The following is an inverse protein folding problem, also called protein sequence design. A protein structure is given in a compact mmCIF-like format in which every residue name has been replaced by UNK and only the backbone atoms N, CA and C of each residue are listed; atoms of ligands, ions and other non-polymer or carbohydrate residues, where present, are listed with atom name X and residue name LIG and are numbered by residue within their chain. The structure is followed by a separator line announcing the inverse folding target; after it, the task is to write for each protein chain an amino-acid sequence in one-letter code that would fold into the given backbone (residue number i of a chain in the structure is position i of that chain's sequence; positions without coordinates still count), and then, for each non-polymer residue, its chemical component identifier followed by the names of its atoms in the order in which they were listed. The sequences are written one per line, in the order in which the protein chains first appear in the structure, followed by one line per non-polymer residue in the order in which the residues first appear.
data_IF_674221265064
#
_entry.id   IF_674221265064
#
_cell.length_a   1.000
_cell.length_b   1.000
_cell.length_c   1.000
_cell.angle_alpha   90.00
_cell.angle_beta   90.00
_cell.angle_gamma   90.00
#
_symmetry.space_group_name_H-M   'P 1'
#
loop_
_entity.id
_entity.type
_entity.pdbx_description
1 polymer ?
#
# COMPACT_ATOMS: atom_id res chain seq x y z
N UNK A 1 -3.33 -5.79 19.17
CA UNK A 1 -3.06 -4.13 19.20
C UNK A 1 -1.62 -4.01 18.36
N UNK A 2 -0.49 -4.59 18.34
CA UNK A 2 0.45 -4.40 17.88
C UNK A 2 0.46 -4.49 16.11
N UNK A 3 0.19 -5.73 15.82
CA UNK A 3 -0.26 -5.67 14.54
C UNK A 3 -1.23 -4.75 13.80
N UNK A 4 -2.31 -4.26 14.30
CA UNK A 4 -2.97 -3.24 13.95
C UNK A 4 -2.70 -2.07 14.11
N UNK A 5 -1.68 -1.80 14.42
CA UNK A 5 -0.71 -0.29 15.06
C UNK A 5 -0.05 0.28 13.67
N UNK A 6 0.65 -1.08 13.79
CA UNK A 6 2.09 -1.39 12.57
C UNK A 6 1.14 -1.46 10.77
N UNK A 7 0.23 -1.69 10.94
CA UNK A 7 -0.73 -1.49 9.85
C UNK A 7 -1.08 -0.23 9.57
N UNK A 8 -1.92 0.21 10.48
CA UNK A 8 -2.67 2.21 10.25
C UNK A 8 -0.97 2.78 10.21
N UNK A 9 0.03 2.46 10.66
CA UNK A 9 1.16 3.57 10.81
C UNK A 9 2.21 2.93 10.69
N UNK A 10 2.33 2.50 9.10
CA UNK A 10 3.55 1.70 8.94
C UNK A 10 5.19 2.33 9.06
N UNK A 11 5.17 3.54 8.62
CA UNK A 11 6.29 4.40 9.13
C UNK A 11 6.95 4.28 10.80
N UNK A 12 5.74 4.26 11.40
CA UNK A 12 6.15 3.91 12.61
C UNK A 12 6.10 2.53 13.43
N UNK A 13 6.14 1.56 12.36
CA UNK A 13 6.42 0.03 12.76
C UNK A 13 7.12 -0.30 13.84
N UNK A 14 7.87 0.14 13.23
CA UNK A 14 9.37 -0.30 14.43
C UNK A 14 9.69 0.17 15.69
N UNK A 15 8.45 1.40 16.28
CA UNK A 15 8.63 2.14 17.14
C UNK A 15 7.35 1.22 17.86
N UNK A 16 6.63 0.90 17.46
CA UNK A 16 5.30 0.27 17.94
C UNK A 16 5.70 -1.43 18.45
N UNK A 17 6.61 -1.41 19.55
CA UNK A 17 6.92 -2.42 20.37
C UNK A 17 5.49 -3.40 20.63
N UNK A 18 6.27 -4.64 21.20
CA UNK A 18 4.79 -5.60 21.75
C UNK A 18 4.50 -4.77 23.43
N UNK A 19 5.74 -4.59 24.75
CA UNK A 19 5.47 -4.18 25.44
C UNK A 19 4.69 -2.37 25.32
N UNK A 20 4.75 -1.89 24.58
CA UNK A 20 4.43 -0.48 24.31
C UNK A 20 2.71 -0.70 24.01
N UNK A 21 2.48 -1.47 23.28
CA UNK A 21 1.33 -2.48 22.42
C UNK A 21 0.23 -2.14 23.64
N UNK A 22 1.11 -3.39 24.92
CA UNK A 22 0.46 -3.98 25.79
C UNK A 22 -0.08 -2.41 26.68
N UNK A 23 1.03 -1.97 27.17
CA UNK A 23 0.85 -0.58 28.05
C UNK A 23 -0.39 0.41 27.16
N UNK A 24 -1.04 0.47 25.99
CA UNK A 24 -1.59 0.61 24.88
C UNK A 24 -2.89 -0.24 25.09
N UNK A 25 -2.82 -1.25 25.82
CA UNK A 25 -3.88 -1.90 26.05
C UNK A 25 -4.63 -1.68 27.24
N UNK A 26 -3.93 -1.63 28.49
CA UNK A 26 -4.21 -1.03 29.57
C UNK A 26 -4.27 0.08 30.29
N UNK A 27 -3.67 1.08 29.41
CA UNK A 27 -4.23 2.39 29.45
C UNK A 27 -5.13 3.30 29.07
N UNK A 28 -5.82 2.41 27.98
CA UNK A 28 -6.33 3.23 27.35
C UNK A 28 -7.86 2.32 26.47
N UNK A 29 -7.87 1.06 26.29
CA UNK A 29 -8.39 0.59 25.96
C UNK A 29 -9.35 -0.19 27.23
N UNK A 30 -10.54 -0.44 26.49
CA UNK A 30 -11.77 -0.56 27.31
C UNK A 30 -13.15 -1.67 26.95
N UNK A 31 -13.46 -2.25 27.65
CA UNK A 31 -14.57 -3.17 26.60
C UNK A 31 -16.15 -1.85 26.65
N UNK A 32 -16.77 -2.12 26.04
CA UNK A 32 -18.38 -1.41 24.92
C UNK A 32 -18.68 -2.64 25.99
N UNK A 33 -20.04 -1.82 26.61
CA UNK A 33 -21.68 -2.74 26.59
C UNK A 33 -22.01 -2.97 25.82
N UNK A 34 -22.43 -2.26 24.62
CA UNK A 34 -23.15 -3.01 23.21
C UNK A 34 -22.36 -2.34 22.34
N UNK A 35 -21.08 -3.24 21.71
CA UNK A 35 -20.15 -3.11 20.79
C UNK A 35 -20.53 -2.92 19.23
N UNK A 36 -21.88 -2.62 18.96
CA UNK A 36 -22.08 -2.09 17.69
C UNK A 36 -22.63 -0.54 17.80
N UNK A 37 -23.94 -0.29 18.47
CA UNK A 37 -23.70 1.13 19.35
C UNK A 37 -22.12 2.20 19.58
N UNK A 38 -21.82 1.06 20.02
CA UNK A 38 -20.19 1.93 19.97
C UNK A 38 -19.39 2.56 18.96
N UNK A 39 -19.50 1.44 18.17
CA UNK A 39 -18.84 1.70 16.29
C UNK A 39 -19.86 2.99 15.55
N UNK A 40 -21.39 2.92 15.85
CA UNK A 40 -22.17 3.72 15.16
C UNK A 40 -21.55 4.93 16.18
N UNK A 41 -21.40 5.22 16.91
CA UNK A 41 -20.69 6.62 17.85
C UNK A 41 -19.28 6.87 17.07
N UNK A 42 -18.20 6.02 16.81
CA UNK A 42 -17.30 6.23 16.06
C UNK A 42 -17.14 7.24 14.58
N UNK A 43 -18.67 6.89 14.28
CA UNK A 43 -18.79 7.57 12.79
C UNK A 43 -18.94 8.97 12.74
N UNK A 44 -19.11 9.31 13.64
CA UNK A 44 -19.49 10.68 14.37
C UNK A 44 -18.31 11.95 15.33
N UNK A 45 -18.04 12.76 13.29
CA UNK A 45 -16.97 13.67 13.92
C UNK A 45 -16.72 13.92 15.12
N UNK A 46 -17.76 14.53 16.29
CA UNK A 46 -17.66 15.33 17.41
C UNK A 46 -16.91 14.21 18.55
N UNK A 47 -17.80 12.89 18.27
CA UNK A 47 -17.34 12.13 18.87
C UNK A 47 -16.35 11.41 18.95
N UNK A 48 -15.34 11.31 17.49
CA UNK A 48 -14.41 10.61 17.28
C UNK A 48 -13.04 12.11 17.67
N UNK A 49 -13.45 13.19 17.70
CA UNK A 49 -12.50 14.63 18.16
C UNK A 49 -12.52 14.36 19.35
N UNK A 50 -13.33 14.03 20.12
CA UNK A 50 -13.30 13.84 21.97
C UNK A 50 -12.84 12.43 22.22
N UNK A 51 -12.84 11.31 21.75
CA UNK A 51 -12.86 10.04 22.09
C UNK A 51 -11.04 9.33 21.54
N UNK A 52 -10.56 10.00 20.70
CA UNK A 52 -9.92 10.16 19.85
C UNK A 52 -7.77 10.35 20.74
N UNK A 53 -7.24 9.39 21.45
CA UNK A 53 -6.24 9.21 22.11
C UNK A 53 -4.91 9.59 20.78
N UNK A 54 -4.50 10.90 21.12
CA UNK A 54 -3.09 10.88 20.10
C UNK A 54 -1.76 10.68 21.28
N UNK A 55 -1.56 9.21 20.51
CA UNK A 55 0.33 9.13 22.05
C UNK A 55 1.23 9.54 21.20
N UNK A 56 1.73 10.12 21.96
CA UNK A 56 3.46 10.92 20.94
C UNK A 56 4.63 10.01 21.41
N UNK A 57 4.71 9.93 20.02
CA UNK A 57 6.25 8.84 20.44
C UNK A 57 7.50 9.90 20.39
N UNK A 58 8.51 9.05 20.81
CA UNK A 58 9.97 9.97 20.97
C UNK A 58 10.41 10.13 19.43
N UNK A 59 10.83 11.71 19.35
CA UNK A 59 10.90 11.80 18.12
C UNK A 59 12.56 13.04 18.22
N UNK A 60 13.24 12.54 17.82
CA UNK A 60 14.44 13.77 17.44
C UNK A 60 14.42 14.81 16.56
N UNK A 61 13.80 15.96 17.16
CA UNK A 61 13.71 17.41 16.39
C UNK A 61 15.19 17.41 15.48
N UNK A 62 15.65 16.82 14.37
CA UNK A 62 16.66 17.63 13.50
C UNK A 62 16.59 18.59 13.60
N UNK A 63 16.77 19.87 14.41
CA UNK A 63 17.00 21.29 13.64
C UNK A 63 17.25 20.99 12.42
N UNK A 64 17.02 21.35 11.60
CA UNK A 64 17.37 21.66 10.45
C UNK A 64 18.54 23.29 10.05
N UNK A 65 19.56 22.83 10.65
CA UNK A 65 20.76 23.36 10.77
C UNK A 65 20.62 23.75 9.20
N UNK A 66 20.11 24.99 8.90
CA UNK A 66 19.96 25.92 7.42
C UNK A 66 21.58 26.16 7.27
N UNK A 67 22.03 25.33 6.96
CA UNK A 67 23.49 25.48 6.42
C UNK A 67 24.17 24.48 5.28
N UNK A 68 23.58 24.18 4.71
CA UNK A 68 24.11 23.41 3.46
C UNK A 68 23.66 23.82 1.86
N UNK A 69 24.24 24.37 1.05
CA UNK A 69 23.84 25.14 -0.30
C UNK A 69 23.03 24.25 -1.09
N UNK A 70 22.10 24.79 -1.87
CA UNK A 70 21.39 24.14 -2.39
C UNK A 70 22.43 23.28 -3.72
N UNK A 71 23.43 23.69 -3.58
CA UNK A 71 24.03 22.77 -5.01
C UNK A 71 23.96 21.10 -5.51
N UNK A 72 23.66 20.16 -4.02
CA UNK A 72 23.18 19.21 -4.77
C UNK A 72 22.06 19.00 -5.25
N UNK A 73 20.63 19.82 -4.96
CA UNK A 73 19.52 19.62 -5.06
C UNK A 73 19.54 20.02 -6.75
N UNK A 74 20.28 20.84 -6.87
CA UNK A 74 20.46 21.54 -8.65
C UNK A 74 20.95 20.64 -9.67
N UNK A 75 22.10 19.73 -8.77
CA UNK A 75 22.89 18.37 -9.76
C UNK A 75 21.68 17.54 -10.09
N UNK A 76 20.71 17.39 -8.60
CA UNK A 76 19.74 16.62 -9.17
C UNK A 76 18.95 16.69 -10.17
N UNK A 77 17.87 17.63 -10.33
CA UNK A 77 17.46 18.88 -11.78
C UNK A 77 17.86 18.21 -12.64
N UNK A 78 19.67 18.46 -12.79
CA UNK A 78 21.00 18.32 -13.67
C UNK A 78 20.59 16.79 -14.43
N UNK A 79 20.62 15.65 -13.34
CA UNK A 79 20.43 14.36 -13.53
C UNK A 79 19.20 14.37 -14.21
N UNK A 80 18.26 14.54 -13.68
CA UNK A 80 16.88 14.15 -14.29
C UNK A 80 16.34 14.80 -15.81
N UNK A 81 17.15 16.17 -15.83
CA UNK A 81 17.65 16.44 -17.21
C UNK A 81 17.82 15.19 -18.42
N UNK A 82 19.25 15.11 -17.93
CA UNK A 82 20.17 13.95 -18.94
C UNK A 82 19.31 13.16 -19.28
N UNK A 83 18.72 11.82 -18.18
CA UNK A 83 18.39 11.08 -17.92
C UNK A 83 17.23 10.95 -18.99
N UNK A 84 16.22 12.05 -19.12
CA UNK A 84 14.94 12.25 -19.43
C UNK A 84 15.33 12.60 -21.20
N UNK A 85 16.16 13.17 -21.60
CA UNK A 85 17.13 13.17 -22.58
C UNK A 85 17.86 11.57 -23.34
N UNK A 86 18.58 11.04 -22.04
CA UNK A 86 18.96 9.90 -22.82
C UNK A 86 17.61 8.79 -23.08
N UNK A 87 16.49 8.92 -22.33
CA UNK A 87 15.38 8.25 -22.66
C UNK A 87 15.00 8.36 -23.92
N UNK A 88 14.53 9.60 -24.15
CA UNK A 88 13.92 9.86 -25.19
C UNK A 88 14.85 9.82 -26.71
N UNK A 89 16.21 9.62 -26.70
CA UNK A 89 16.97 9.32 -27.94
C UNK A 89 17.01 7.60 -27.51
N UNK A 90 16.98 7.41 -26.62
CA UNK A 90 16.81 6.01 -26.77
C UNK A 90 15.03 5.20 -27.65
N UNK A 91 14.31 6.30 -27.28
CA UNK A 91 12.88 6.08 -27.62
C UNK A 91 12.91 6.24 -29.60
N UNK A 92 13.31 7.25 -29.54
CA UNK A 92 14.04 7.57 -31.31
C UNK A 92 14.55 6.65 -32.01
N UNK A 93 15.95 5.79 -31.20
CA UNK A 93 16.68 5.15 -31.57
C UNK A 93 16.04 3.44 -31.40
N UNK A 94 14.81 2.88 -30.94
CA UNK A 94 13.98 2.46 -31.24
C UNK A 94 13.10 2.80 -32.08
N UNK A 95 12.34 3.36 -32.45
CA UNK A 95 11.30 4.26 -33.46
C UNK A 95 12.21 3.75 -35.04
N UNK A 96 13.48 4.18 -35.10
CA UNK A 96 14.31 4.14 -36.24
C UNK A 96 14.66 2.93 -36.68
N UNK A 97 15.36 2.03 -35.76
CA UNK A 97 15.15 0.39 -35.59
C UNK A 97 13.68 -0.25 -36.54
N UNK A 98 12.70 0.03 -35.87
CA UNK A 98 11.19 -0.21 -36.25
C UNK A 98 10.74 -0.10 -37.56
N UNK A 99 11.45 1.27 -38.06
CA UNK A 99 11.37 1.79 -39.04
C UNK A 99 12.05 1.39 -40.43
N UNK A 100 13.19 0.76 -40.30
CA UNK A 100 14.55 0.51 -41.12
C UNK A 100 13.97 -1.36 -40.95
N UNK A 101 13.33 -2.00 -40.27
CA UNK A 101 13.01 -3.73 -40.15
C UNK A 101 11.92 -3.58 -40.99
N UNK A 102 10.64 -2.19 -40.65
CA UNK A 102 9.43 -2.12 -41.91
C UNK A 102 9.88 -2.24 -43.26
N UNK A 103 11.16 -1.14 -43.41
CA UNK A 103 11.56 -0.93 -44.96
C UNK A 103 12.01 -2.06 -45.26
N UNK A 104 12.80 -2.89 -44.46
CA UNK A 104 13.67 -4.40 -45.53
C UNK A 104 12.40 -4.78 -45.47
N UNK A 105 11.61 -4.69 -45.00
CA UNK A 105 10.64 -6.14 -44.89
C UNK A 105 9.62 -5.59 -46.28
N UNK A 106 9.66 -4.53 -46.63
CA UNK A 106 8.73 -3.80 -47.86
C UNK A 106 9.60 -3.85 -48.76
N UNK A 107 10.93 -3.75 -49.11
CA UNK A 107 12.30 -4.01 -49.76
C UNK A 107 12.05 -5.81 -50.15
N UNK A 108 11.99 -6.71 -49.13
CA UNK A 108 11.87 -8.04 -49.60
C UNK A 108 10.65 -8.17 -50.31
N UNK A 109 9.53 -7.86 -50.17
CA UNK A 109 8.48 -8.07 -50.88
C UNK A 109 8.15 -7.86 -52.61
N UNK A 110 9.19 -6.72 -52.13
CA UNK A 110 9.06 -5.92 -53.69
C UNK A 110 10.32 -7.02 -54.21
N UNK A 111 11.13 -7.24 -54.15
CA UNK A 111 12.30 -8.95 -54.43
C UNK A 111 11.49 -9.81 -54.54
N UNK A 112 10.80 -10.05 -53.95
CA UNK A 112 9.14 -11.64 -54.11
C UNK A 112 9.28 -11.40 -55.59
N UNK A 113 8.36 -10.40 -56.23
CA UNK A 113 7.91 -10.02 -57.39
C UNK A 113 9.18 -10.34 -58.57
N UNK A 114 10.27 -10.62 -58.52
CA UNK A 114 11.48 -10.77 -59.49
C UNK A 114 11.10 -12.68 -59.42
N UNK A 115 10.92 -13.17 -58.32
CA UNK A 115 11.13 -14.71 -58.62
C UNK A 115 9.97 -15.42 -58.21
N UNK A 116 8.89 -15.28 -57.73
CA UNK A 116 7.77 -15.83 -57.34
C UNK A 116 6.63 -16.04 -58.01
N UNK A 117 5.39 -16.53 -58.21
CA UNK A 117 4.43 -16.65 -58.89
C UNK A 117 3.19 -15.29 -58.60
N UNK A 118 2.47 -14.87 -59.73
CA UNK A 118 1.80 -13.57 -59.28
C UNK A 118 0.77 -13.72 -58.37
N UNK A 119 -0.10 -15.00 -57.98
CA UNK A 119 -0.73 -15.27 -57.09
C UNK A 119 -0.47 -15.74 -55.77
N UNK A 120 0.73 -15.99 -55.55
CA UNK A 120 1.06 -15.64 -53.57
C UNK A 120 1.47 -14.46 -53.68
N UNK A 121 2.56 -13.70 -54.22
CA UNK A 121 2.47 -12.14 -54.30
C UNK A 121 1.34 -11.26 -54.16
N UNK A 122 0.09 -11.29 -54.65
CA UNK A 122 -1.48 -10.97 -54.42
C UNK A 122 -1.96 -11.14 -53.21
N UNK A 123 -1.49 -12.15 -52.27
CA UNK A 123 -1.67 -13.17 -50.92
C UNK A 123 -1.67 -12.05 -49.83
N UNK A 124 0.25 -12.51 -50.23
CA UNK A 124 1.02 -11.18 -49.30
C UNK A 124 0.79 -9.54 -49.36
N UNK A 125 0.54 -9.78 -50.18
CA UNK A 125 -0.08 -8.35 -50.32
C UNK A 125 -1.40 -7.65 -49.83
N UNK A 126 -1.95 -8.56 -49.57
CA UNK A 126 -3.57 -8.42 -49.26
C UNK A 126 -2.99 -8.94 -48.09
N UNK A 127 -2.52 -9.48 -47.07
CA UNK A 127 -2.36 -9.37 -45.99
C UNK A 127 -1.36 -9.08 -45.01
N UNK A 128 -0.50 -7.83 -45.60
CA UNK A 128 0.41 -6.66 -45.37
C UNK A 128 -0.80 -5.42 -45.69
N UNK A 129 -2.04 -5.18 -46.09
CA UNK A 129 -3.26 -4.31 -46.08
C UNK A 129 -2.65 -3.50 -47.33
N UNK A 130 -2.11 -3.84 -48.58
CA UNK A 130 -1.71 -2.95 -49.28
C UNK A 130 -3.04 -3.35 -51.01
N UNK A 131 -3.25 -2.11 -51.51
CA UNK A 131 -4.39 -2.66 -52.77
C UNK A 131 -4.12 -2.24 -54.30
N UNK A 132 -2.78 -1.36 -54.18
CA UNK A 132 -1.89 -1.92 -55.01
C UNK A 132 -0.21 -1.73 -55.34
N UNK A 133 0.44 -2.18 -56.14
CA UNK A 133 2.15 -2.12 -56.11
C UNK A 133 2.23 -0.58 -55.99
N UNK A 134 1.28 0.26 -56.62
CA UNK A 134 1.62 1.56 -56.68
C UNK A 134 1.68 2.10 -55.29
N UNK A 135 0.90 2.05 -54.53
CA UNK A 135 0.58 2.13 -53.33
C UNK A 135 1.68 1.38 -52.00
N UNK A 136 2.27 0.31 -52.35
CA UNK A 136 3.56 -0.10 -52.21
C UNK A 136 4.95 0.50 -52.35
N UNK A 137 4.99 1.15 -53.54
CA UNK A 137 6.21 1.89 -54.13
C UNK A 137 6.30 3.05 -53.12
N UNK A 138 4.97 3.57 -53.21
CA UNK A 138 5.11 4.64 -52.60
C UNK A 138 5.33 5.36 -51.00
N UNK A 139 4.63 3.96 -50.43
CA UNK A 139 5.11 3.82 -48.81
C UNK A 139 6.42 3.40 -49.05
N UNK A 140 7.40 2.54 -49.90
CA UNK A 140 8.85 1.98 -49.65
C UNK A 140 9.73 3.77 -49.60
N UNK A 141 9.40 4.21 -50.89
CA UNK A 141 10.15 5.46 -51.16
C UNK A 141 9.37 6.55 -49.64
N UNK A 142 8.74 7.05 -49.15
CA UNK A 142 8.07 7.82 -48.09
C UNK A 142 8.75 7.33 -46.78
N UNK A 143 9.44 5.68 -46.19
CA UNK A 143 9.90 5.18 -45.41
C UNK A 143 11.19 5.35 -45.36
N UNK A 144 11.99 4.89 -46.69
CA UNK A 144 12.96 5.54 -47.20
C UNK A 144 13.12 7.06 -47.07
N UNK A 145 12.68 7.81 -47.47
CA UNK A 145 13.05 9.63 -47.30
C UNK A 145 13.01 9.55 -45.86
N UNK A 146 11.98 9.05 -44.61
CA UNK A 146 11.93 9.40 -43.67
C UNK A 146 13.06 8.80 -42.57
N UNK A 147 13.59 7.48 -42.81
CA UNK A 147 14.78 6.99 -42.53
C UNK A 147 15.67 7.58 -42.93
N UNK A 148 15.85 8.14 -44.04
CA UNK A 148 17.51 9.03 -44.55
C UNK A 148 17.28 10.44 -44.40
N UNK A 149 16.38 10.97 -43.95
CA UNK A 149 16.09 12.30 -42.82
C UNK A 149 16.79 12.27 -41.76
N UNK A 150 16.22 11.49 -40.92
CA UNK A 150 16.82 11.28 -39.65
C UNK A 150 18.06 10.51 -39.26
N UNK A 151 18.28 9.49 -40.46
CA UNK A 151 19.46 9.37 -40.27
C UNK A 151 21.25 10.30 -41.09
N UNK A 152 20.47 11.19 -41.41
CA UNK A 152 21.30 12.30 -42.07
C UNK A 152 21.28 13.90 -40.81
N UNK A 153 20.29 14.13 -40.23
CA UNK A 153 20.52 14.53 -38.51
C UNK A 153 21.03 13.97 -37.94
N UNK A 154 21.27 13.01 -38.04
CA UNK A 154 22.05 12.41 -36.94
C UNK A 154 23.39 12.02 -37.35
N UNK A 155 23.72 11.88 -38.14
CA UNK A 155 25.36 11.83 -38.89
C UNK A 155 26.51 12.91 -38.97
N UNK A 156 25.64 14.45 -38.30
CA UNK A 156 26.47 15.66 -38.40
C UNK A 156 26.82 15.81 -37.08
N UNK A 157 26.94 14.77 -36.06
CA UNK A 157 27.34 14.63 -34.56
C UNK A 157 28.39 14.16 -34.06
N UNK A 158 29.23 13.71 -35.07
CA UNK A 158 30.69 12.78 -34.64
C UNK A 158 31.72 13.28 -35.67
N UNK A 159 32.17 14.78 -35.13
CA UNK A 159 33.05 14.92 -35.58
C UNK A 159 34.19 16.09 -34.87
N UNK A 160 35.44 15.65 -34.40
CA UNK A 160 35.65 16.68 -33.46
C UNK A 160 36.56 17.52 -33.81
N UNK A 161 36.44 18.71 -33.35
CA UNK A 161 37.20 20.06 -33.77
C UNK A 161 36.30 21.57 -33.40
N UNK A 162 37.41 22.97 -33.20
CA UNK A 162 36.64 22.99 -32.57
C UNK A 162 36.79 24.29 -33.48
N UNK A 163 35.20 25.44 -33.07
CA UNK A 163 35.05 26.88 -33.14
C UNK A 163 34.21 26.83 -34.38
N UNK A 164 32.93 27.76 -34.51
CA UNK A 164 32.21 28.25 -34.95
C UNK A 164 31.45 28.55 -35.92
N UNK A 165 29.67 28.44 -35.99
CA UNK A 165 29.20 29.16 -37.09
C UNK A 165 27.65 27.90 -37.67
N UNK A 166 26.73 28.02 -36.81
CA UNK A 166 25.52 27.90 -37.28
C UNK A 166 25.31 26.33 -38.03
N UNK A 167 23.46 25.51 -37.56
CA UNK A 167 22.46 25.75 -37.39
C UNK A 167 21.87 24.82 -36.49
N UNK A 168 20.82 25.01 -35.84
CA UNK A 168 19.94 24.24 -35.19
C UNK A 168 20.59 23.48 -33.97
N UNK A 169 21.59 24.38 -33.25
CA UNK A 169 21.36 24.02 -31.19
C UNK A 169 20.94 25.26 -30.47
N UNK A 170 19.83 25.51 -29.96
CA UNK A 170 19.02 26.35 -29.32
C UNK A 170 17.65 26.48 -29.24
N UNK A 171 17.37 25.75 -28.88
CA UNK A 171 15.84 24.92 -28.00
C UNK A 171 16.58 24.82 -26.93
N UNK A 172 15.75 25.50 -25.84
CA UNK A 172 15.99 25.21 -24.05
C UNK A 172 17.28 25.59 -23.34
N UNK A 173 18.22 26.50 -24.15
CA UNK A 173 19.27 26.91 -23.09
C UNK A 173 18.55 27.37 -21.99
N UNK A 174 17.54 28.22 -21.74
CA UNK A 174 17.11 29.13 -20.98
C UNK A 174 16.43 28.41 -19.97
N UNK A 175 16.34 27.11 -19.73
CA UNK A 175 15.43 26.10 -18.87
C UNK A 175 16.88 25.28 -18.29
N UNK A 176 17.86 25.33 -18.80
CA UNK A 176 19.11 24.62 -17.75
C UNK A 176 19.09 24.82 -16.42
N UNK A 177 19.13 23.88 -15.59
CA UNK A 177 18.85 23.96 -14.37
C UNK A 177 19.87 24.77 -13.60
N UNK A 178 21.40 24.84 -13.94
CA UNK A 178 22.08 25.88 -13.64
C UNK A 178 21.61 27.41 -13.51
N UNK A 179 20.35 27.62 -14.32
CA UNK A 179 20.07 29.17 -14.47
C UNK A 179 19.16 29.25 -13.44
N UNK A 180 18.86 28.11 -12.19
CA UNK A 180 17.89 28.66 -10.98
C UNK A 180 18.16 27.95 -9.88
N UNK A 181 17.46 28.88 -9.10
CA UNK A 181 18.19 28.76 -7.39
C UNK A 181 17.17 27.76 -6.54
N UNK A 182 16.34 27.21 -7.20
CA UNK A 182 15.86 26.24 -6.30
C UNK A 182 14.71 25.26 -7.20
N UNK A 183 14.33 24.11 -6.99
CA UNK A 183 14.01 22.76 -7.96
C UNK A 183 12.46 23.28 -8.43
N UNK A 184 11.67 24.45 -7.74
CA UNK A 184 10.42 24.02 -7.34
C UNK A 184 10.32 25.42 -8.63
N UNK A 185 10.86 26.51 -8.94
CA UNK A 185 11.07 28.11 -9.68
C UNK A 185 11.58 26.82 -11.12
N UNK A 186 12.27 26.00 -11.19
CA UNK A 186 13.28 25.19 -12.41
C UNK A 186 11.84 24.68 -12.69
N UNK A 187 10.58 23.84 -11.84
CA UNK A 187 10.36 22.86 -12.75
C UNK A 187 8.68 23.83 -13.12
N UNK A 188 8.39 24.94 -12.42
CA UNK A 188 7.28 25.92 -12.82
C UNK A 188 7.87 26.44 -13.83
N UNK A 189 9.11 26.87 -14.33
CA UNK A 189 9.76 27.18 -15.84
C UNK A 189 9.63 26.15 -16.88
N UNK A 190 9.54 25.01 -16.75
CA UNK A 190 9.58 23.56 -17.42
C UNK A 190 8.07 23.65 -17.56
N UNK A 191 7.32 23.69 -16.98
CA UNK A 191 5.72 23.53 -16.91
C UNK A 191 5.11 24.96 -17.77
N UNK A 192 5.31 25.94 -17.32
CA UNK A 192 5.16 27.33 -18.50
C UNK A 192 5.38 26.93 -19.76
N UNK A 193 6.60 26.48 -19.94
CA UNK A 193 7.46 26.36 -21.27
C UNK A 193 6.68 25.56 -22.43
N UNK A 194 6.38 23.95 -21.51
CA UNK A 194 5.30 23.24 -22.26
C UNK A 194 4.15 23.65 -22.90
N UNK A 195 3.67 24.60 -22.17
CA UNK A 195 1.92 24.87 -22.20
C UNK A 195 2.22 26.27 -23.21
N UNK A 196 2.70 26.68 -23.33
CA UNK A 196 3.54 27.86 -24.26
C UNK A 196 3.43 27.43 -25.59
N UNK A 197 4.43 26.03 -25.39
CA UNK A 197 4.59 25.04 -27.27
C UNK A 197 3.09 24.74 -27.05
N UNK A 198 2.47 23.77 -26.81
CA UNK A 198 1.06 23.42 -26.65
C UNK A 198 -0.03 24.37 -27.63
N UNK A 199 -0.15 25.73 -27.13
CA UNK A 199 -0.50 26.82 -27.37
C UNK A 199 -0.49 27.16 -28.36
N UNK A 200 1.31 27.63 -28.76
CA UNK A 200 1.55 27.76 -30.06
C UNK A 200 1.03 27.26 -31.16
N UNK A 201 1.62 25.29 -30.91
CA UNK A 201 1.15 24.34 -31.81
C UNK A 201 -0.48 24.41 -32.16
N UNK A 202 -1.05 24.58 -31.05
CA UNK A 202 -2.62 24.82 -31.29
C UNK A 202 -3.12 25.78 -32.08
N UNK A 203 -2.21 27.01 -31.85
CA UNK A 203 -2.55 28.57 -33.30
C UNK A 203 -2.00 27.91 -34.07
N UNK A 204 -0.96 27.51 -34.58
CA UNK A 204 -0.37 26.95 -35.77
C UNK A 204 -1.31 25.53 -36.74
N UNK A 205 -1.98 25.31 -35.99
CA UNK A 205 -2.83 24.11 -36.43
C UNK A 205 -4.11 24.48 -36.41
N UNK A 206 -4.94 25.77 -36.08
CA UNK A 206 -5.53 25.79 -36.18
C UNK A 206 -5.96 27.37 -37.75
N UNK A 207 -4.86 28.28 -37.32
CA UNK A 207 -4.34 28.64 -38.94
C UNK A 207 -3.92 28.28 -40.09
N UNK A 208 -3.70 26.48 -39.75
CA UNK A 208 -3.88 25.72 -41.09
C UNK A 208 -5.13 25.21 -41.66
N UNK A 209 -5.82 24.84 -40.87
CA UNK A 209 -7.46 24.44 -40.83
C UNK A 209 -7.96 25.64 -41.24
N UNK A 210 -7.80 27.28 -41.10
CA UNK A 210 -9.08 28.25 -41.77
C UNK A 210 -8.18 28.57 -42.98
N UNK A 211 -7.20 28.61 -43.19
CA UNK A 211 -6.26 28.30 -44.55
C UNK A 211 -6.74 27.55 -45.98
N UNK A 212 -6.69 26.02 -45.22
CA UNK A 212 -7.35 25.10 -45.71
C UNK A 212 -9.19 25.34 -45.92
N UNK A 213 -9.59 25.66 -45.52
CA UNK A 213 -11.44 26.48 -45.29
C UNK A 213 -11.13 27.29 -46.31
N UNK A 214 -10.45 28.15 -46.51
CA UNK A 214 -10.50 29.48 -47.27
C UNK A 214 -9.96 29.20 -48.79
N UNK A 215 -9.21 28.21 -49.25
CA UNK A 215 -8.45 27.41 -50.34
C UNK A 215 -9.44 26.76 -50.68
N UNK A 216 -10.78 26.20 -49.91
CA UNK A 216 -11.94 25.41 -50.30
C UNK A 216 -12.53 25.64 -52.03
N UNK A 217 -12.17 26.78 -52.59
CA UNK A 217 -13.26 27.37 -53.47
C UNK A 217 -12.18 27.45 -55.18
N UNK A 218 -11.07 26.95 -55.10
CA UNK A 218 -10.37 26.28 -56.58
C UNK A 218 -10.09 25.28 -56.86
N UNK A 219 -10.42 24.37 -57.40
CA UNK A 219 -9.82 23.40 -58.27
C UNK A 219 -9.22 22.54 -58.29
N UNK A 220 -9.84 21.15 -58.19
CA UNK A 220 -9.30 19.43 -57.69
C UNK A 220 -8.13 19.34 -58.43
N UNK A 221 -7.45 19.96 -59.39
CA UNK A 221 -5.97 19.95 -59.51
C UNK A 221 -5.12 20.06 -59.06
N UNK A 222 -5.33 20.89 -57.58
CA UNK A 222 -4.40 21.69 -57.10
C UNK A 222 -3.88 20.52 -55.98
N UNK A 223 -4.53 19.43 -55.04
CA UNK A 223 -4.17 18.85 -54.25
C UNK A 223 -3.33 18.52 -53.95
N UNK A 224 -2.49 18.02 -55.38
CA UNK A 224 -1.58 17.51 -55.25
C UNK A 224 0.01 18.41 -55.05
N UNK A 225 0.03 19.48 -55.22
CA UNK A 225 0.69 20.63 -55.02
C UNK A 225 0.79 20.96 -53.35
N UNK A 226 -0.56 20.78 -53.22
CA UNK A 226 -0.51 21.27 -51.61
C UNK A 226 0.53 20.34 -50.54
N UNK A 227 0.37 18.98 -50.89
CA UNK A 227 0.29 18.08 -49.80
C UNK A 227 2.51 18.12 -50.47
N UNK A 228 2.69 18.85 -51.48
CA UNK A 228 4.50 18.64 -51.60
C UNK A 228 4.70 19.58 -50.77
N UNK A 229 4.34 20.74 -50.65
CA UNK A 229 5.29 21.46 -49.85
C UNK A 229 4.96 21.61 -48.66
N UNK A 230 4.16 20.60 -47.80
CA UNK A 230 3.78 20.47 -46.44
C UNK A 230 5.16 19.72 -45.33
N UNK A 231 6.30 19.39 -46.12
CA UNK A 231 7.04 19.00 -45.30
C UNK A 231 8.14 20.49 -45.60
N UNK A 232 8.64 20.69 -43.96
CA UNK A 232 9.13 20.20 -42.99
C UNK A 232 10.08 21.58 -41.96
N UNK A 233 9.95 20.80 -40.51
CA UNK A 233 11.19 21.24 -39.58
C UNK A 233 10.33 21.26 -38.33
N UNK A 234 9.56 23.08 -38.70
CA UNK A 234 8.69 23.18 -37.62
C UNK A 234 8.04 22.57 -36.04
N UNK A 235 6.97 22.40 -36.88
CA UNK A 235 6.28 21.14 -36.67
C UNK A 235 6.39 20.38 -36.07
N UNK A 236 7.60 19.50 -36.46
CA UNK A 236 8.04 18.13 -35.77
C UNK A 236 8.87 18.12 -34.67
N UNK A 237 9.86 19.26 -35.02
CA UNK A 237 11.09 19.90 -33.97
C UNK A 237 9.95 20.19 -32.44
N UNK A 238 8.86 20.97 -32.64
CA UNK A 238 7.91 21.45 -31.55
C UNK A 238 7.47 20.49 -31.15
N UNK A 239 6.92 19.32 -31.82
CA UNK A 239 5.91 17.99 -31.28
C UNK A 239 7.67 17.07 -30.32
N UNK A 240 8.62 17.45 -30.61
CA UNK A 240 9.69 16.35 -29.90
C UNK A 240 9.72 17.50 -28.79
N UNK A 241 9.68 18.95 -28.92
CA UNK A 241 10.35 19.53 -27.82
C UNK A 241 8.99 19.62 -26.74
N UNK A 242 7.72 19.37 -26.84
CA UNK A 242 6.98 18.98 -26.01
C UNK A 242 6.82 17.42 -24.90
N UNK A 243 6.87 16.76 -26.12
CA UNK A 243 7.51 15.35 -25.46
C UNK A 243 8.83 15.24 -24.70
N UNK A 244 10.13 15.52 -24.69
CA UNK A 244 11.29 16.57 -23.95
C UNK A 244 11.13 17.09 -22.84
N UNK A 245 9.94 17.82 -22.75
CA UNK A 245 9.49 18.51 -21.19
C UNK A 245 8.44 18.15 -20.58
N UNK A 246 8.00 17.02 -21.26
CA UNK A 246 6.73 16.08 -20.62
C UNK A 246 7.44 14.75 -20.08
N UNK A 247 8.16 14.01 -20.49
CA UNK A 247 9.54 13.03 -19.84
C UNK A 247 9.91 13.62 -18.70
N UNK A 248 10.47 15.21 -18.82
CA UNK A 248 10.91 15.65 -17.26
C UNK A 248 10.13 15.96 -16.71
N UNK A 249 9.13 16.44 -16.54
CA UNK A 249 7.64 16.66 -15.79
C UNK A 249 8.12 15.31 -14.96
N UNK A 250 7.94 14.26 -16.05
CA UNK A 250 7.17 13.00 -15.46
C UNK A 250 8.37 12.31 -14.14
N UNK A 251 9.75 12.53 -14.64
CA UNK A 251 10.79 11.98 -14.12
C UNK A 251 10.91 12.61 -12.78
N UNK A 252 10.70 13.98 -12.90
CA UNK A 252 10.65 14.66 -11.85
C UNK A 252 9.74 14.52 -10.39
N UNK A 253 8.35 14.50 -11.43
CA UNK A 253 7.14 13.87 -10.66
C UNK A 253 7.67 12.46 -9.92
N UNK A 254 8.18 11.60 -10.21
CA UNK A 254 8.16 10.09 -10.35
C UNK A 254 9.39 9.83 -9.01
N UNK A 255 10.30 10.95 -9.35
CA UNK A 255 11.48 11.26 -7.97
C UNK A 255 11.09 11.88 -6.81
N UNK A 256 10.69 13.18 -7.13
CA UNK A 256 9.96 14.10 -6.06
C UNK A 256 8.89 13.48 -5.04
N UNK A 257 7.94 12.78 -5.96
CA UNK A 257 6.93 11.67 -4.93
C UNK A 257 7.51 10.29 -4.20
N UNK A 258 8.67 10.25 -4.77
CA UNK A 258 9.15 8.56 -4.19
C UNK A 258 9.61 9.39 -2.82
N UNK A 259 10.71 10.74 -2.33
CA UNK A 259 10.91 11.11 -1.51
C UNK A 259 9.53 11.64 -0.80
N UNK A 260 8.79 11.45 0.66
CA UNK A 260 8.02 12.30 1.16
C UNK A 260 8.23 13.15 1.03
N UNK A 261 7.90 14.32 0.50
CA UNK A 261 8.37 15.87 0.47
C UNK A 261 8.61 16.40 2.00
N UNK A 262 9.72 16.41 2.36
CA UNK A 262 10.47 17.29 3.28
C UNK A 262 10.42 18.69 2.72
N UNK A 263 9.22 19.60 2.74
CA UNK A 263 9.61 20.89 2.48
C UNK A 263 9.06 20.90 0.68
N UNK A 264 8.05 21.82 0.24
CA UNK A 264 7.34 22.84 -0.10
C UNK A 264 5.63 22.90 -0.17
N UNK A 265 4.80 21.88 0.63
CA UNK A 265 3.76 22.43 0.68
C UNK A 265 3.67 22.77 1.92
N UNK A 266 2.91 24.69 1.86
CA UNK A 266 2.60 25.15 3.31
C UNK A 266 1.47 24.83 4.12
N UNK A 267 1.59 23.18 4.67
CA UNK A 267 1.18 22.77 5.61
C UNK A 267 2.43 22.80 6.39
N UNK A 268 3.09 23.23 8.07
CA UNK A 268 3.85 23.01 8.53
C UNK A 268 3.65 21.34 8.69
N UNK A 269 4.81 20.83 8.18
CA UNK A 269 5.57 19.30 8.47
C UNK A 269 5.84 19.48 9.62
N UNK A 270 4.86 19.49 11.09
CA UNK A 270 5.26 19.35 12.18
C UNK A 270 5.53 17.79 12.29
N UNK A 271 7.35 17.94 13.08
CA UNK A 271 8.04 16.27 12.74
C UNK A 271 7.61 15.51 14.26
N UNK A 272 6.64 16.43 15.03
CA UNK A 272 6.12 15.96 16.26
C UNK A 272 4.31 14.94 15.97
N UNK A 273 4.16 15.20 14.89
CA UNK A 273 2.76 14.88 14.57
C UNK A 273 2.97 13.76 13.95
N UNK A 274 3.96 14.38 12.98
CA UNK A 274 4.52 12.97 12.45
C UNK A 274 4.54 11.03 13.14
N UNK A 275 5.49 12.05 14.09
CA UNK A 275 5.47 10.58 15.30
C UNK A 275 4.18 10.47 16.43
N UNK A 276 3.38 11.21 15.88
CA UNK A 276 1.86 10.75 16.89
C UNK A 276 1.31 9.41 16.25
N UNK A 277 0.75 8.50 16.90
CA UNK A 277 0.20 7.34 17.12
C UNK A 277 -1.46 7.72 17.47
N UNK A 278 -2.33 7.37 16.31
CA UNK A 278 -3.42 8.06 16.57
C UNK A 278 -4.22 6.51 16.93
N UNK A 279 -4.86 6.83 18.31
CA UNK A 279 -5.75 5.46 18.67
C UNK A 279 -7.20 5.90 19.09
N UNK A 280 -7.73 5.28 18.25
CA UNK A 280 -9.22 5.58 18.35
C UNK A 280 -10.15 4.58 18.48
N UNK A 281 -11.00 3.68 17.52
CA UNK A 281 -11.84 2.20 17.41
C UNK A 281 -11.06 1.70 17.83
N UNK A 282 -9.22 1.28 18.31
CA UNK A 282 -8.75 0.15 18.33
C UNK A 282 -8.76 -0.29 19.73
N UNK A 283 -9.62 0.65 20.59
CA UNK A 283 -9.55 1.03 22.17
C UNK A 283 -10.96 0.05 22.72
N UNK A 284 -11.81 0.06 21.39
CA UNK A 284 -12.80 -0.57 22.02
C UNK A 284 -12.84 -2.47 21.48
N UNK A 285 -12.42 -2.04 20.32
CA UNK A 285 -12.08 -3.47 19.04
C UNK A 285 -10.93 -4.63 19.72
N UNK A 286 -10.18 -4.02 20.41
CA UNK A 286 -9.27 -4.85 20.76
C UNK A 286 -9.74 -5.79 21.91
N UNK A 287 -10.08 -5.42 22.82
CA UNK A 287 -10.47 -5.88 23.98
C UNK A 287 -11.63 -6.79 23.71
N UNK A 288 -12.57 -6.25 22.35
CA UNK A 288 -13.41 -7.14 22.05
C UNK A 288 -13.67 -8.73 21.81
N UNK A 289 -12.41 -8.89 20.97
CA UNK A 289 -11.90 -10.12 20.58
C UNK A 289 -11.81 -11.41 21.45
N UNK A 290 -12.19 -11.05 22.57
CA UNK A 290 -12.26 -11.64 24.03
C UNK A 290 -14.26 -12.44 23.94
N UNK A 291 -15.10 -11.73 23.39
CA UNK A 291 -16.02 -11.96 23.32
C UNK A 291 -16.55 -12.06 21.66
N UNK A 292 -15.95 -11.95 20.53
CA UNK A 292 -15.56 -12.13 19.53
C UNK A 292 -14.20 -12.56 18.58
N UNK A 293 -14.30 -13.73 19.04
CA UNK A 293 -12.55 -14.09 18.29
C UNK A 293 -12.78 -13.96 16.84
N UNK A 294 -13.71 -14.42 16.24
CA UNK A 294 -13.91 -14.29 14.38
C UNK A 294 -13.04 -13.15 14.12
N UNK A 295 -12.99 -11.99 15.09
CA UNK A 295 -12.56 -10.82 14.16
C UNK A 295 -11.17 -10.78 14.15
N UNK A 296 -10.54 -11.80 14.37
CA UNK A 296 -9.10 -12.27 14.26
C UNK A 296 -8.89 -12.98 13.30
N UNK A 297 -10.25 -13.80 12.78
CA UNK A 297 -9.83 -15.08 12.40
C UNK A 297 -10.01 -16.93 12.86
N UNK A 298 -9.98 -16.53 14.46
CA UNK A 298 -10.11 -17.45 15.31
C UNK A 298 -11.36 -18.35 15.28
N UNK A 299 -11.81 -19.49 15.66
CA UNK A 299 -12.64 -20.52 15.44
C UNK A 299 -12.67 -21.00 16.34
N UNK A 300 -13.07 -20.07 17.52
CA UNK A 300 -13.32 -20.31 18.63
C UNK A 300 -14.52 -19.56 19.81
N UNK A 301 -15.26 -20.00 20.39
CA UNK A 301 -16.67 -19.58 20.89
C UNK A 301 -16.01 -18.22 21.66
N UNK A 302 -16.68 -16.62 21.43
CA UNK A 302 -16.77 -15.67 22.37
C UNK A 302 -16.86 -16.33 24.10
N UNK A 303 -16.67 -15.45 24.92
CA UNK A 303 -16.63 -15.40 26.59
C UNK A 303 -18.56 -15.74 26.31
N UNK A 304 -19.07 -15.12 26.02
CA UNK A 304 -20.65 -15.29 26.44
C UNK A 304 -21.06 -16.20 25.94
N UNK A 305 -20.91 -17.18 24.62
CA UNK A 305 -21.31 -18.59 23.97
C UNK A 305 -20.88 -19.22 24.67
N UNK A 306 -19.14 -19.31 25.80
CA UNK A 306 -18.98 -20.57 26.29
C UNK A 306 -19.88 -20.45 27.10
N UNK A 307 -20.11 -19.33 28.36
CA UNK A 307 -20.78 -19.24 29.35
C UNK A 307 -22.26 -19.42 29.22
N UNK A 308 -23.03 -19.74 27.90
CA UNK A 308 -23.83 -20.27 28.05
C UNK A 308 -24.30 -21.78 27.43
N UNK A 309 -22.89 -21.90 26.85
CA UNK A 309 -22.61 -23.61 26.72
C UNK A 309 -22.47 -24.13 28.17
N UNK A 310 -21.41 -23.68 29.07
CA UNK A 310 -21.36 -24.00 30.61
C UNK A 310 -23.19 -23.99 31.05
N UNK A 311 -23.41 -22.91 31.41
CA UNK A 311 -25.09 -22.76 31.65
C UNK A 311 -25.66 -24.20 30.94
N UNK A 312 -25.94 -24.48 29.93
CA UNK A 312 -26.94 -25.45 29.65
C UNK A 312 -26.44 -26.94 29.81
N UNK A 313 -25.14 -27.55 30.63
CA UNK A 313 -25.01 -28.62 31.07
C UNK A 313 -25.78 -28.47 32.62
N UNK A 314 -25.91 -27.50 33.16
CA UNK A 314 -26.57 -27.86 34.56
C UNK A 314 -28.28 -27.35 34.50
N UNK A 315 -29.00 -27.92 35.73
CA UNK A 315 -30.33 -28.01 35.75
C UNK A 315 -30.50 -26.58 36.18
N UNK A 316 -31.54 -25.67 35.64
CA UNK A 316 -32.55 -24.55 35.78
C UNK A 316 -32.11 -23.98 37.43
N UNK A 317 -32.56 -24.78 38.30
CA UNK A 317 -32.46 -24.20 39.52
C UNK A 317 -30.67 -23.75 39.91
N UNK A 318 -29.71 -24.67 39.51
CA UNK A 318 -27.95 -24.56 39.28
C UNK A 318 -27.69 -23.52 38.67
N UNK A 319 -28.18 -23.25 37.80
CA UNK A 319 -27.88 -21.97 36.45
C UNK A 319 -28.20 -20.68 37.51
N UNK A 320 -29.52 -20.27 37.67
CA UNK A 320 -29.95 -19.44 39.17
C UNK A 320 -29.11 -19.09 40.09
N UNK A 321 -28.60 -20.06 40.79
CA UNK A 321 -27.10 -20.27 41.38
C UNK A 321 -25.98 -19.72 41.39
N UNK A 322 -26.12 -20.14 40.08
CA UNK A 322 -24.13 -19.62 39.36
C UNK A 322 -24.00 -18.28 39.31
N UNK A 323 -25.54 -17.87 38.36
CA UNK A 323 -25.74 -16.76 37.80
C UNK A 323 -25.63 -15.61 38.91
N UNK A 324 -26.09 -15.73 40.22
CA UNK A 324 -26.01 -14.97 41.36
C UNK A 324 -24.52 -14.68 41.67
N UNK A 325 -23.65 -15.80 41.39
CA UNK A 325 -22.01 -16.12 41.62
C UNK A 325 -21.20 -16.03 40.73
N UNK A 326 -21.31 -14.75 40.00
CA UNK A 326 -20.10 -14.17 38.71
C UNK A 326 -19.36 -13.73 39.34
N UNK A 327 -18.02 -14.00 39.54
CA UNK A 327 -17.05 -13.67 39.62
C UNK A 327 -15.93 -13.22 38.81
N UNK A 328 -15.17 -12.40 38.31
CA UNK A 328 -14.47 -12.17 37.84
C UNK A 328 -12.98 -11.56 38.02
N UNK A 329 -11.60 -12.18 37.40
CA UNK A 329 -10.87 -12.02 37.80
C UNK A 329 -9.50 -12.36 36.63
N UNK A 330 -8.42 -12.62 37.02
CA UNK A 330 -7.19 -12.16 36.04
C UNK A 330 -6.85 -10.58 35.38
N UNK A 331 -5.92 -10.38 34.66
CA UNK A 331 -5.08 -9.35 34.39
C UNK A 331 -6.09 -8.61 33.57
N UNK A 332 -6.59 -9.37 32.15
CA UNK A 332 -7.50 -8.34 31.51
C UNK A 332 -8.76 -7.68 32.16
N UNK A 333 -9.06 -8.55 33.06
CA UNK A 333 -10.55 -7.86 34.39
C UNK A 333 -10.45 -6.47 34.66
N UNK A 334 -8.72 -6.07 34.42
CA UNK A 334 -8.69 -4.96 35.49
C UNK A 334 -8.93 -3.44 33.99
N UNK A 335 -9.38 -3.95 32.97
CA UNK A 335 -9.76 -2.74 31.92
C UNK A 335 -10.91 -2.48 31.91
N UNK A 336 -11.23 -1.07 32.03
CA UNK A 336 -12.57 -0.80 32.40
C UNK A 336 -14.03 -1.43 31.06
N UNK A 337 -15.08 -1.09 31.73
CA UNK A 337 -16.46 -1.78 31.27
C UNK A 337 -16.63 -3.02 31.21
N UNK A 338 -15.56 -4.42 31.40
CA UNK A 338 -15.83 -5.53 31.87
C UNK A 338 -17.13 -5.64 32.63
N UNK A 339 -17.65 -4.98 33.64
CA UNK A 339 -18.27 -5.67 34.61
C UNK A 339 -19.25 -5.49 33.95
N UNK A 340 -20.01 -3.90 33.03
CA UNK A 340 -21.26 -3.83 32.06
C UNK A 340 -21.76 -4.50 30.88
N UNK A 341 -20.26 -5.05 30.23
CA UNK A 341 -20.40 -6.13 29.38
C UNK A 341 -20.52 -7.12 29.84
N UNK A 342 -20.27 -7.38 30.99
CA UNK A 342 -20.29 -9.46 31.20
C UNK A 342 -21.87 -9.65 32.09
N UNK A 343 -22.74 -8.34 32.13
CA UNK A 343 -24.03 -7.95 32.89
C UNK A 343 -25.10 -8.13 31.43
N UNK A 344 -23.95 -7.40 30.35
CA UNK A 344 -25.01 -6.93 28.70
C UNK A 344 -25.32 -8.64 28.71
N UNK A 345 -24.07 -9.72 28.62
CA UNK A 345 -24.36 -10.45 28.07
C UNK A 345 -24.91 -12.11 28.60
N UNK A 346 -25.01 -11.56 30.32
CA UNK A 346 -25.69 -12.61 31.05
C UNK A 346 -27.19 -12.19 30.93
N UNK A 347 -27.26 -10.98 30.51
CA UNK A 347 -29.18 -10.29 30.06
C UNK A 347 -29.60 -11.26 29.30
N UNK A 348 -28.97 -10.94 28.35
CA UNK A 348 -29.10 -11.25 26.85
C UNK A 348 -29.29 -13.29 27.30
N UNK A 349 -28.65 -13.68 27.61
CA UNK A 349 -28.91 -15.38 28.01
C UNK A 349 -29.93 -15.49 28.77
N UNK A 350 -29.95 -14.94 29.79
CA UNK A 350 -30.95 -15.28 30.86
C UNK A 350 -32.90 -15.44 30.46
N UNK A 351 -33.56 -15.76 30.97
CA UNK A 351 -34.73 -15.69 31.13
C UNK A 351 -34.87 -14.40 31.50
N UNK A 352 -36.09 -13.80 31.29
CA UNK A 352 -36.25 -12.18 31.85
C UNK A 352 -37.10 -12.18 33.51
N UNK A 353 -36.93 -11.06 33.76
CA UNK A 353 -36.96 -10.91 35.42
C UNK A 353 -35.79 -12.10 36.26
N UNK A 354 -35.36 -13.05 36.14
CA UNK A 354 -33.82 -13.40 36.15
C UNK A 354 -32.90 -12.98 37.03
N UNK A 355 -32.86 -13.17 38.58
CA UNK A 355 -31.54 -12.25 39.16
C UNK A 355 -30.12 -12.89 38.62
N UNK A 356 -29.03 -12.15 38.48
CA UNK A 356 -27.72 -12.50 38.52
C UNK A 356 -26.73 -11.23 38.48
N UNK A 357 -25.68 -11.86 39.42
CA UNK A 357 -24.97 -10.57 40.11
C UNK A 357 -23.34 -11.05 39.60
N UNK A 358 -22.93 -9.84 39.10
CA UNK A 358 -21.29 -9.90 38.36
C UNK A 358 -20.41 -9.07 39.33
N UNK A 359 -19.44 -9.67 39.82
CA UNK A 359 -18.14 -9.38 40.75
C UNK A 359 -17.33 -8.94 40.03
N UNK A 360 -16.68 -7.60 40.34
CA UNK A 360 -15.29 -7.91 39.97
C UNK A 360 -14.33 -7.75 40.42
N UNK A 361 -13.11 -8.71 40.75
CA UNK A 361 -12.16 -8.63 42.18
C UNK A 361 -11.47 -7.02 41.86
N UNK A 362 -11.24 -6.89 43.21
CA UNK A 362 -10.51 -4.93 43.02
C UNK A 362 -9.27 -5.22 42.90
N UNK A 363 -8.68 -6.04 43.00
CA UNK A 363 -7.13 -6.12 42.24
C UNK A 363 -6.92 -7.30 41.47
N UNK A 364 -7.50 -7.68 40.08
CA UNK A 364 -7.69 -8.57 39.41
C UNK A 364 -6.35 -9.30 38.90
N UNK A 365 -5.05 -8.55 38.84
CA UNK A 365 -3.85 -9.54 38.83
C UNK A 365 -3.49 -10.24 40.12
N UNK A 366 -3.52 -9.29 41.12
CA UNK A 366 -2.91 -9.74 42.28
C UNK A 366 -3.77 -10.41 43.09
N UNK A 367 -5.00 -10.69 43.58
CA UNK A 367 -6.16 -11.23 43.69
C UNK A 367 -5.42 -12.79 43.76
N UNK A 368 -5.60 -13.29 43.25
CA UNK A 368 -5.23 -15.14 42.93
C UNK A 368 -3.53 -14.79 43.96
N UNK A 369 -2.60 -14.36 44.26
CA UNK A 369 -1.41 -14.66 44.82
C UNK A 369 -1.94 -14.65 46.28
N UNK A 370 -3.05 -13.37 46.38
CA UNK A 370 -3.51 -12.70 47.74
C UNK A 370 -4.26 -13.97 48.39
N UNK A 371 -4.96 -14.85 48.05
CA UNK A 371 -5.94 -15.85 47.85
C UNK A 371 -4.57 -17.32 48.42
N UNK A 372 -4.07 -17.16 47.59
CA UNK A 372 -2.53 -18.66 47.60
C UNK A 372 -2.55 -18.29 49.10
N UNK A 373 -1.88 -17.10 49.64
CA UNK A 373 -1.27 -16.47 50.64
C UNK A 373 -2.16 -16.44 51.69
N UNK A 374 -3.43 -16.27 51.79
CA UNK A 374 -4.52 -16.68 52.76
C UNK A 374 -4.28 -18.01 52.91
N UNK A 375 -4.10 -18.66 52.25
CA UNK A 375 -4.79 -20.16 52.66
C UNK A 375 -3.61 -20.99 52.92
N UNK A 376 -2.09 -20.29 52.64
CA UNK A 376 -0.71 -21.10 52.95
C UNK A 376 -0.49 -20.43 54.49
N UNK A 377 -1.04 -19.33 55.00
CA UNK A 377 -0.68 -18.50 56.26
C UNK A 377 -1.58 -19.61 57.25
N UNK A 378 -2.83 -20.13 56.52
CA UNK A 378 -3.47 -21.26 57.67
C UNK A 378 -3.22 -22.36 57.88
N UNK A 379 -2.06 -22.67 58.66
CA UNK A 379 -1.62 -24.23 58.88
C UNK A 379 -2.02 -25.46 58.83
N UNK A 380 -3.59 -25.28 59.37
CA UNK A 380 -4.24 -26.77 59.82
C UNK A 380 -4.75 -26.66 57.75
N UNK A 381 -4.78 -26.01 57.01
CA UNK A 381 -5.37 -26.19 55.89
C UNK A 381 -4.29 -26.71 55.18
N UNK A 382 -2.70 -25.90 55.36
CA UNK A 382 -1.91 -25.65 54.80
C UNK A 382 -1.53 -27.41 55.04
N UNK A 383 -1.51 -28.28 56.32
CA UNK A 383 -1.08 -29.50 56.36
C UNK A 383 -1.77 -30.41 55.67
N UNK A 384 -3.29 -29.58 55.79
CA UNK A 384 -4.30 -30.93 55.08
C UNK A 384 -4.09 -31.32 53.59
N UNK A 385 -3.00 -30.29 52.84
CA UNK A 385 -3.24 -30.69 51.55
C UNK A 385 -1.60 -30.37 50.84
N UNK A 386 -0.72 -30.06 51.80
CA UNK A 386 0.45 -29.74 51.20
C UNK A 386 0.88 -31.21 51.28
N UNK A 387 1.62 -31.63 50.02
CA UNK A 387 2.88 -32.83 49.57
C UNK A 387 3.90 -32.80 50.84
N UNK A 388 4.23 -33.94 51.54
CA UNK A 388 5.29 -33.81 52.26
C UNK A 388 6.30 -34.43 51.49
N UNK A 389 7.71 -34.78 51.59
CA UNK A 389 9.06 -34.73 50.76
C UNK A 389 8.52 -36.29 51.25
N UNK A 390 7.87 -36.92 51.82
CA UNK A 390 8.22 -38.82 51.72
C UNK A 390 7.00 -38.97 51.13
N UNK A 391 5.88 -38.20 51.38
CA UNK A 391 4.62 -38.23 49.94
C UNK A 391 5.37 -38.70 48.56
N UNK A 392 6.29 -37.42 48.24
CA UNK A 392 6.79 -37.17 47.13
C UNK A 392 8.02 -38.20 46.68
N UNK A 393 8.71 -38.42 47.77
CA UNK A 393 9.36 -40.34 47.39
C UNK A 393 8.44 -41.40 47.33
N UNK A 394 7.87 -41.49 47.93
CA UNK A 394 7.17 -42.71 48.24
C UNK A 394 6.15 -42.91 46.71
N UNK A 395 5.40 -41.53 46.39
CA UNK A 395 4.27 -41.79 45.31
C UNK A 395 4.34 -40.94 43.97
N UNK A 396 5.85 -40.34 44.37
CA UNK A 396 6.51 -39.89 42.54
C UNK A 396 6.05 -38.73 42.40
N UNK A 397 6.36 -38.05 41.35
CA UNK A 397 6.51 -36.59 40.61
C UNK A 397 4.94 -36.54 40.32
N UNK A 398 4.22 -37.15 39.81
CA UNK A 398 2.70 -37.02 39.53
C UNK A 398 1.54 -37.09 40.70
N UNK A 399 2.24 -37.35 41.76
CA UNK A 399 0.75 -37.40 42.75
C UNK A 399 1.17 -35.58 43.28
N UNK A 400 -0.26 -35.71 42.94
CA UNK A 400 -0.86 -34.56 43.85
C UNK A 400 -2.31 -34.73 44.75
N UNK A 401 -2.21 -34.19 45.98
CA UNK A 401 -3.15 -34.06 47.00
C UNK A 401 -4.19 -33.90 46.64
N UNK A 402 -5.43 -34.12 46.74
CA UNK A 402 -6.53 -33.82 46.24
C UNK A 402 -7.25 -33.09 47.12
N UNK A 403 -7.69 -31.94 46.35
CA UNK A 403 -8.09 -30.16 47.08
C UNK A 403 -9.07 -29.80 46.07
N UNK A 404 -10.57 -29.30 46.94
CA UNK A 404 -11.57 -28.55 46.34
C UNK A 404 -11.62 -27.57 44.80
N UNK A 405 -10.10 -27.18 45.08
CA UNK A 405 -9.85 -26.23 44.12
C UNK A 405 -8.47 -26.54 43.07
N UNK A 406 -8.18 -27.98 43.09
CA UNK A 406 -7.38 -28.60 42.20
C UNK A 406 -7.88 -29.54 41.04
N UNK A 407 -7.44 -29.47 39.91
CA UNK A 407 -7.52 -30.73 39.17
C UNK A 407 -8.05 -31.61 39.69
N UNK A 408 -9.20 -32.16 39.11
CA UNK A 408 -9.23 -33.76 39.39
C UNK A 408 -8.74 -34.68 39.01
N UNK A 409 -8.10 -35.64 39.84
CA UNK A 409 -7.27 -36.84 39.00
C UNK A 409 -8.05 -37.92 38.68
N UNK A 410 -6.90 -37.73 36.92
CA UNK A 410 -7.79 -38.13 35.55
C UNK A 410 -6.72 -39.36 36.06
N UNK A 411 -6.93 -40.25 35.83
CA UNK A 411 -5.84 -41.75 35.33
C UNK A 411 -5.36 -41.52 33.80
N UNK A 412 -4.26 -41.23 33.57
CA UNK A 412 -3.62 -41.15 32.25
C UNK A 412 -4.50 -42.82 31.80
N UNK A 413 -4.34 -42.36 30.28
CA UNK A 413 -5.24 -42.96 29.45
C UNK A 413 -3.82 -44.17 29.12
N UNK A 414 -4.59 -45.76 29.16
CA UNK A 414 -3.18 -46.48 29.32
C UNK A 414 -2.62 -47.11 28.12
N UNK A 415 -1.30 -46.65 27.85
CA UNK A 415 -0.73 -46.47 26.56
C UNK A 415 -1.10 -47.70 25.69
N UNK A 416 -1.64 -47.03 24.67
CA UNK A 416 -2.05 -48.32 23.52
C UNK A 416 -1.03 -48.81 23.08
N UNK A 417 -0.29 -49.96 23.52
CA UNK A 417 0.44 -50.34 22.53
C UNK A 417 0.52 -50.31 21.29
N UNK A 418 1.26 -49.82 20.50
CA UNK A 418 1.19 -49.64 18.89
C UNK A 418 0.88 -51.07 17.83
N UNK A 419 0.31 -51.60 18.82
CA UNK A 419 0.36 -53.12 17.58
C UNK A 419 -1.14 -53.52 16.90
N UNK A 420 -2.18 -52.33 17.44
CA UNK A 420 -3.33 -52.02 16.64
C UNK A 420 -3.74 -50.93 15.52
N UNK A 421 -2.99 -50.46 15.47
CA UNK A 421 -2.47 -49.47 14.03
C UNK A 421 -2.40 -50.77 12.74
N UNK A 422 -3.17 -51.49 12.31
CA UNK A 422 -3.64 -52.29 11.13
C UNK A 422 -4.34 -50.82 10.66
N UNK A 423 -4.08 -50.35 9.46
CA UNK A 423 -4.89 -49.30 8.84
C UNK A 423 -5.44 -50.59 7.87
N UNK A 424 -6.83 -50.42 7.58
CA UNK A 424 -7.53 -51.42 6.57
C UNK A 424 -7.17 -51.52 5.47
N UNK A 425 -5.84 -52.24 5.14
CA UNK A 425 -5.72 -51.99 3.10
C UNK A 425 -6.41 -53.01 2.58
N UNK A 426 -7.54 -51.93 2.22
CA UNK A 426 -8.18 -51.85 0.64
C UNK A 426 -9.29 -51.25 0.51
N UNK A 427 -9.27 -50.15 -0.12
CA UNK A 427 -10.28 -49.54 -1.42
C UNK A 427 -9.37 -48.95 -2.16
N UNK A 428 -9.61 -49.30 -3.12
CA UNK A 428 -8.48 -48.91 -4.80
C UNK A 428 -9.68 -47.88 -4.90
#
# INVERSE_FOLDING_TARGET
MQRLMQLKHPHLGAAVTLSRAEHLIHDYCYFAEHFGEELEMWTNCNYYKEKLRLIQLPFNPTTSSVNSHGIGKMDYCHNIMKRAQEAIAKRKQSRLSDNEEKLQQLISIQELLEYEDEATFRRTLQELGFSSIEELTLVINELRHQVQQVKNLGSSAVGDGEFSGNLSKRHCSDLDPRLFSDPDTWICAVRKRREELRERRMQQHQLVLEKAHATGQKSKTRRKEIHLLEGDIDDDDTAEQVEELEEIISEFEREFKKKPQFGSDHTNFNMAEYYQLHLGIERTRVPEIAFQPSMIGLEQAGLGEVLETIFCRYTKEQQAYLAQNVFITGGPAALPGIHERMSAELLAMRPFQSAFSVSVAKNPSADSWKGARRMAIQRDFLNKFAIQRCDYEEKGPVYLREHPCSNAYTPAPPVVQAKSLVLPSNTL
#
